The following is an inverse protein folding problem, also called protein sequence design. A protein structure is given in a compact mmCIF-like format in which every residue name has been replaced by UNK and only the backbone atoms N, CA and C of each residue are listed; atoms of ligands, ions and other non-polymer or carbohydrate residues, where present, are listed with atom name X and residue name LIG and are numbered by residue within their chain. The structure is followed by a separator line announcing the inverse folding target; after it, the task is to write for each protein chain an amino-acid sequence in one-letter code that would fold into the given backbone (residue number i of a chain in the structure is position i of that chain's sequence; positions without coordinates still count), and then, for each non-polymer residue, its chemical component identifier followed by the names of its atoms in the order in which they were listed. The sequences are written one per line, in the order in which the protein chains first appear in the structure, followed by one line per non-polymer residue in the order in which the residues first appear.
data_IF_553322241869
#
_entry.id   IF_553322241869
#
_cell.length_a   1.000
_cell.length_b   1.000
_cell.length_c   1.000
_cell.angle_alpha   90.00
_cell.angle_beta   90.00
_cell.angle_gamma   90.00
#
_symmetry.space_group_name_H-M   'P 1'
#
loop_
_entity.id
_entity.type
_entity.pdbx_description
1 polymer ?
#
# COMPACT_ATOMS: atom_id res chain seq x y z
N UNK A 1 -27.65 9.67 -10.28
CA UNK A 1 -25.94 9.65 -10.00
C UNK A 1 -25.38 8.65 -8.77
N UNK A 2 -24.77 8.19 -9.01
CA UNK A 2 -23.95 7.54 -8.04
C UNK A 2 -22.82 8.46 -8.04
N UNK A 3 -22.30 9.15 -6.67
CA UNK A 3 -21.62 10.07 -6.19
C UNK A 3 -20.43 9.00 -5.93
N UNK A 4 -19.61 8.47 -6.83
CA UNK A 4 -18.35 7.77 -6.73
C UNK A 4 -17.54 8.54 -5.68
N UNK A 5 -17.64 7.76 -4.30
CA UNK A 5 -17.00 8.43 -2.99
C UNK A 5 -15.50 8.33 -3.15
N UNK A 6 -15.29 9.00 -3.76
CA UNK A 6 -13.62 8.87 -4.54
C UNK A 6 -13.10 9.57 -2.74
N UNK A 7 -13.14 9.22 -1.64
CA UNK A 7 -12.91 9.48 -0.62
C UNK A 7 -11.44 8.46 0.07
N UNK A 8 -11.88 6.84 -0.58
CA UNK A 8 -10.99 6.33 -0.22
C UNK A 8 -9.50 6.06 -1.06
N UNK A 9 -9.11 6.89 -2.03
CA UNK A 9 -8.06 7.09 -3.12
C UNK A 9 -7.43 8.51 -2.34
N UNK A 10 -8.11 9.42 -1.89
CA UNK A 10 -7.29 10.37 -1.10
C UNK A 10 -6.67 9.76 0.39
N UNK A 11 -7.35 8.85 0.68
CA UNK A 11 -6.67 8.27 1.89
C UNK A 11 -5.75 7.43 2.08
N UNK A 12 -5.61 6.32 0.85
CA UNK A 12 -4.49 5.12 1.00
C UNK A 12 -3.53 6.05 0.12
N UNK A 13 -3.54 6.87 -0.23
CA UNK A 13 -1.86 7.60 -0.84
C UNK A 13 -1.26 7.93 0.32
N UNK A 14 -1.09 8.98 1.40
CA UNK A 14 -0.96 9.36 2.72
C UNK A 14 -0.76 7.86 3.33
N UNK A 15 -1.46 6.99 3.50
CA UNK A 15 -1.03 5.91 4.06
C UNK A 15 0.29 5.09 3.88
N UNK A 16 0.26 4.77 2.64
CA UNK A 16 1.31 3.87 2.03
C UNK A 16 2.45 5.19 2.35
N UNK A 17 2.40 6.72 2.78
CA UNK A 17 4.00 7.49 2.43
C UNK A 17 4.23 7.13 3.88
N UNK A 18 3.23 6.69 4.27
CA UNK A 18 3.47 6.20 6.27
C UNK A 18 4.21 5.28 6.47
N UNK A 19 4.10 4.44 5.61
CA UNK A 19 4.56 2.82 5.67
C UNK A 19 5.74 3.13 5.52
N UNK A 20 5.97 3.57 4.27
CA UNK A 20 6.78 3.84 3.32
C UNK A 20 8.65 4.37 4.04
N UNK A 21 7.86 5.62 4.61
CA UNK A 21 8.75 6.09 5.68
C UNK A 21 8.95 5.57 7.35
N UNK A 22 8.22 4.79 7.50
CA UNK A 22 8.26 3.72 8.49
C UNK A 22 9.52 2.85 8.27
N UNK A 23 9.27 2.30 7.58
CA UNK A 23 10.24 1.09 6.80
C UNK A 23 11.33 1.76 6.81
N UNK A 24 11.74 3.19 6.32
CA UNK A 24 12.94 3.85 6.05
C UNK A 24 13.74 3.78 7.24
N UNK A 25 12.69 4.41 8.49
CA UNK A 25 13.59 4.56 9.66
C UNK A 25 13.58 3.18 10.61
N UNK A 26 12.79 2.53 10.10
CA UNK A 26 12.86 1.04 10.94
C UNK A 26 14.51 0.65 10.36
N UNK A 27 14.55 0.81 9.11
CA UNK A 27 16.32 0.04 8.40
C UNK A 27 16.78 0.73 9.38
N UNK A 28 17.13 2.08 9.26
CA UNK A 28 17.81 2.97 10.18
C UNK A 28 18.68 2.17 11.40
N UNK A 29 17.29 1.93 12.47
CA UNK A 29 17.15 1.65 13.47
C UNK A 29 18.30 0.44 13.39
N UNK A 30 17.80 -0.05 12.32
CA UNK A 30 18.56 -1.78 12.55
C UNK A 30 19.87 -1.94 12.32
N UNK A 31 20.46 -0.96 11.08
CA UNK A 31 21.78 -0.79 10.85
C UNK A 31 22.52 0.10 11.87
N UNK A 32 22.13 1.03 12.50
CA UNK A 32 23.01 2.14 13.31
C UNK A 32 22.52 1.86 15.16
N UNK A 33 21.85 1.01 15.25
CA UNK A 33 22.27 0.41 16.42
C UNK A 33 22.57 -1.14 16.84
N UNK A 34 23.05 -1.46 18.40
CA UNK A 34 23.28 -2.12 18.49
C UNK A 34 22.22 -3.44 18.30
N UNK A 35 21.26 -2.78 19.38
CA UNK A 35 19.79 -3.59 19.59
C UNK A 35 18.88 -3.49 18.10
N UNK A 36 19.74 -3.13 17.07
CA UNK A 36 19.25 -2.77 15.50
C UNK A 36 18.64 -4.49 15.74
N UNK A 37 18.58 -5.69 15.74
CA UNK A 37 18.26 -6.75 15.01
C UNK A 37 16.84 -7.20 15.92
N UNK A 38 16.48 -6.51 17.25
CA UNK A 38 15.26 -7.15 17.71
C UNK A 38 13.87 -5.76 17.07
N UNK A 39 14.31 -5.25 15.94
CA UNK A 39 13.54 -4.57 14.90
C UNK A 39 13.42 -5.00 13.73
N UNK A 40 13.46 -6.23 13.22
CA UNK A 40 13.68 -6.50 12.38
C UNK A 40 12.19 -7.59 12.29
N UNK A 41 11.49 -7.81 12.89
CA UNK A 41 9.93 -9.00 12.82
C UNK A 41 9.25 -7.20 12.34
N UNK A 42 9.35 -6.04 12.63
CA UNK A 42 8.61 -4.67 12.81
C UNK A 42 9.05 -4.19 11.36
N UNK A 43 10.11 -4.41 10.56
CA UNK A 43 10.49 -4.35 9.23
C UNK A 43 10.04 -5.45 8.05
N UNK A 44 9.84 -6.41 8.59
CA UNK A 44 9.31 -7.63 7.70
C UNK A 44 7.89 -7.31 7.72
N UNK A 45 7.00 -6.67 8.86
CA UNK A 45 5.46 -6.36 9.06
C UNK A 45 5.46 -5.12 8.52
N UNK A 46 6.19 -4.24 8.62
CA UNK A 46 5.80 -3.33 7.43
C UNK A 46 6.21 -3.61 6.10
N UNK A 47 6.71 -4.36 5.35
CA UNK A 47 6.85 -4.73 4.06
C UNK A 47 5.87 -5.51 3.31
N UNK A 48 5.63 -6.32 4.77
CA UNK A 48 3.98 -7.23 4.10
C UNK A 48 2.72 -5.97 3.94
N UNK A 49 2.47 -5.08 4.80
CA UNK A 49 1.91 -4.51 4.67
C UNK A 49 1.38 -3.22 3.61
N UNK A 50 2.61 -2.99 2.74
CA UNK A 50 3.41 -1.96 2.02
C UNK A 50 2.99 -2.87 0.90
N UNK A 51 3.58 -4.10 0.46
CA UNK A 51 3.32 -5.02 -0.25
C UNK A 51 1.30 -5.20 -0.74
N UNK A 52 0.49 -5.48 0.70
CA UNK A 52 -0.65 -5.93 0.68
C UNK A 52 -1.22 -4.42 0.13
N UNK A 53 -0.72 -3.10 -0.05
CA UNK A 53 -1.23 -1.59 -0.37
C UNK A 53 -1.46 -1.99 -2.02
N UNK A 54 0.41 -2.61 -2.25
CA UNK A 54 0.40 -2.82 -3.51
C UNK A 54 -0.44 -3.59 -4.53
N UNK A 55 -0.66 -4.75 -3.93
CA UNK A 55 -1.76 -5.94 -4.51
C UNK A 55 -3.03 -5.29 -4.28
N UNK A 56 -3.45 -4.46 -3.58
CA UNK A 56 -4.84 -4.03 -3.88
C UNK A 56 -5.29 -3.00 -5.32
N UNK A 57 -4.11 -2.14 -5.29
CA UNK A 57 -4.11 -1.17 -6.34
C UNK A 57 -4.18 -1.76 -7.90
N UNK A 58 -3.12 -3.33 -7.65
CA UNK A 58 -3.05 -4.12 -8.67
C UNK A 58 -4.51 -5.04 -8.98
N UNK A 59 -5.59 -5.27 -8.36
CA UNK A 59 -6.68 -5.84 -8.79
C UNK A 59 -7.78 -4.75 -8.71
N UNK A 60 -7.40 -3.28 -8.41
CA UNK A 60 -8.12 -2.19 -9.20
C UNK A 60 -7.98 -1.96 -10.22
N UNK A 61 -6.74 -2.03 -11.18
CA UNK A 61 -6.47 -2.21 -12.16
C UNK A 61 -6.70 -2.71 -12.73
N UNK A 62 -6.34 -4.14 -12.43
CA UNK A 62 -7.19 -5.46 -13.29
C UNK A 62 -8.40 -5.50 -13.60
N UNK A 63 -9.59 -5.11 -12.48
CA UNK A 63 -10.87 -4.83 -12.56
C UNK A 63 -10.94 -3.88 -13.43
N UNK A 64 -10.72 -2.39 -13.27
CA UNK A 64 -10.87 -1.28 -14.35
C UNK A 64 -10.82 -1.61 -15.89
N UNK A 65 -9.82 -2.90 -16.18
CA UNK A 65 -9.36 -2.89 -17.68
C UNK A 65 -10.40 -4.05 -17.87
N UNK A 66 -10.81 -4.76 -17.12
CA UNK A 66 -11.90 -6.32 -17.02
C UNK A 66 -13.21 -5.17 -17.46
N UNK A 67 -13.70 -4.28 -16.71
CA UNK A 67 -14.73 -3.14 -16.36
C UNK A 67 -14.86 -2.53 -17.93
N UNK A 68 -13.74 -1.65 -18.24
CA UNK A 68 -13.59 -1.45 -19.99
C UNK A 68 -13.53 -2.05 -21.16
N UNK A 69 -13.39 -3.20 -20.76
CA UNK A 69 -13.35 -4.60 -21.87
C UNK A 69 -14.90 -5.03 -22.16
N UNK A 70 -15.80 -4.85 -21.11
CA UNK A 70 -16.84 -4.85 -21.15
C UNK A 70 -17.94 -4.29 -22.01
N UNK A 71 -18.41 -4.55 -23.43
CA UNK A 71 -18.75 -3.26 -24.23
C UNK A 71 -20.24 -2.91 -23.50
N UNK A 72 -20.45 -1.98 -23.53
CA UNK A 72 -21.83 -1.20 -22.61
C UNK A 72 -22.64 -1.74 -23.48
N UNK A 73 -23.13 -3.27 -23.27
CA UNK A 73 -24.46 -3.89 -23.78
C UNK A 73 -25.62 -3.03 -23.55
N UNK A 74 -26.05 -2.22 -24.48
CA UNK A 74 -26.89 -0.93 -25.17
C UNK A 74 -28.42 -2.05 -24.35
#
# INVERSE_FOLDING_TARGET
MYSEDNSENKMRGPQKTKIEKAIALVAKIITERDDGANYIPIYNRLEAELNAFSSQDQRLNEIRKFAQALPTAA
#
